data_IF_795687528764
#
_entry.id   IF_795687528764
#
_cell.length_a   1.000
_cell.length_b   1.000
_cell.length_c   1.000
_cell.angle_alpha   90.00
_cell.angle_beta   90.00
_cell.angle_gamma   90.00
#
_symmetry.space_group_name_H-M   'P 1'
#
loop_
_entity.id
_entity.type
_entity.pdbx_description
1 polymer ?
#
# COMPACT_ATOMS: atom_id res chain seq x y z
N UNK A 1 9.98 -13.36 6.64
CA UNK A 1 11.59 -13.15 6.92
C UNK A 1 11.89 -12.34 8.16
N UNK A 2 11.00 -11.12 7.89
CA UNK A 2 11.02 -10.62 9.74
C UNK A 2 11.18 -10.89 10.80
N UNK A 3 10.20 -12.06 11.00
CA UNK A 3 10.46 -13.33 12.43
C UNK A 3 11.12 -13.96 13.22
N UNK A 4 12.14 -14.61 11.59
CA UNK A 4 13.49 -15.10 11.75
C UNK A 4 14.55 -14.12 11.91
N UNK A 5 14.43 -13.06 11.31
CA UNK A 5 15.99 -11.71 11.59
C UNK A 5 15.54 -11.48 13.04
N UNK A 6 14.52 -10.66 13.27
CA UNK A 6 13.85 -9.63 14.57
C UNK A 6 13.80 -10.89 15.63
N UNK A 7 13.32 -12.24 14.91
CA UNK A 7 13.07 -12.92 16.73
C UNK A 7 11.97 -12.59 16.94
N UNK A 8 11.18 -11.82 15.86
CA UNK A 8 9.69 -12.13 16.70
C UNK A 8 8.44 -12.37 16.06
N UNK A 9 7.05 -12.19 16.89
CA UNK A 9 6.09 -13.63 16.35
C UNK A 9 6.01 -13.67 14.97
N UNK A 10 5.36 -14.51 14.58
CA UNK A 10 4.32 -15.00 13.19
C UNK A 10 3.65 -13.37 13.27
N UNK A 11 2.51 -13.22 14.19
CA UNK A 11 1.48 -12.33 14.35
C UNK A 11 2.35 -10.83 14.52
N UNK A 12 3.36 -10.50 15.34
CA UNK A 12 4.41 -9.54 15.15
C UNK A 12 4.86 -8.91 13.71
N UNK A 13 5.38 -9.74 13.06
CA UNK A 13 5.42 -9.58 11.75
C UNK A 13 5.27 -9.69 10.75
N UNK A 14 3.24 -10.09 10.63
CA UNK A 14 2.60 -9.36 10.23
C UNK A 14 2.07 -8.36 10.53
N UNK A 15 1.61 -7.66 11.81
CA UNK A 15 0.76 -6.92 12.18
C UNK A 15 2.67 -4.91 11.61
N UNK A 16 3.30 -5.50 12.03
CA UNK A 16 4.51 -4.59 11.46
C UNK A 16 4.40 -4.30 9.76
N UNK A 17 4.17 -5.37 8.73
CA UNK A 17 3.98 -5.31 7.30
C UNK A 17 2.64 -4.49 7.17
N UNK A 18 1.56 -5.25 7.72
CA UNK A 18 0.36 -3.92 7.99
C UNK A 18 0.45 -2.75 8.18
N UNK A 19 1.01 -2.36 9.07
CA UNK A 19 0.94 -1.33 9.65
C UNK A 19 1.84 -0.53 8.64
N UNK A 20 2.70 -0.70 8.34
CA UNK A 20 4.12 -0.11 7.15
C UNK A 20 2.99 -0.32 5.86
N UNK A 21 2.76 -1.42 5.40
CA UNK A 21 2.03 -0.64 4.14
C UNK A 21 0.88 -0.09 4.17
N UNK A 22 -0.06 -0.26 5.44
CA UNK A 22 -1.11 0.48 5.63
C UNK A 22 -0.94 2.19 5.58
N UNK A 23 0.38 2.74 5.60
CA UNK A 23 1.06 3.83 5.95
C UNK A 23 0.78 4.39 7.01
N UNK A 24 0.25 3.75 8.30
CA UNK A 24 -0.15 3.90 9.37
C UNK A 24 1.06 4.34 10.24
N UNK A 25 1.84 3.01 10.69
CA UNK A 25 3.53 3.30 10.82
C UNK A 25 3.24 4.08 12.30
N UNK A 26 2.35 3.73 13.03
CA UNK A 26 3.17 4.04 14.92
C UNK A 26 4.50 3.87 15.15
N UNK A 27 5.24 3.14 14.54
CA UNK A 27 6.55 2.80 15.09
C UNK A 27 7.42 2.09 16.07
N UNK A 28 6.53 1.53 16.86
CA UNK A 28 6.22 0.82 18.14
C UNK A 28 6.92 -0.71 17.55
N UNK A 29 6.18 -1.24 16.96
CA UNK A 29 7.61 -2.05 15.81
C UNK A 29 8.17 -1.64 15.14
N UNK A 30 9.75 -1.81 15.25
CA UNK A 30 10.92 -1.16 14.15
C UNK A 30 12.08 -2.17 13.79
N UNK A 31 12.43 -2.74 13.62
CA UNK A 31 13.11 -3.95 13.40
C UNK A 31 14.67 -3.14 13.91
N UNK A 32 14.84 -3.17 15.59
CA UNK A 32 15.89 -2.40 16.21
C UNK A 32 16.69 -3.36 16.28
N UNK A 33 17.05 -4.49 15.86
CA UNK A 33 18.28 -5.47 16.07
C UNK A 33 19.14 -5.05 14.11
N UNK A 34 18.19 -5.18 12.97
CA UNK A 34 18.16 -4.65 11.88
C UNK A 34 19.16 -3.28 12.15
N UNK A 35 18.62 -2.56 12.88
CA UNK A 35 18.74 -1.15 12.98
C UNK A 35 20.22 -0.51 13.98
N UNK A 36 20.00 -1.26 14.72
CA UNK A 36 21.48 -1.38 15.81
C UNK A 36 22.74 -2.05 15.16
N UNK A 37 22.80 -3.08 14.28
CA UNK A 37 23.52 -3.83 13.64
C UNK A 37 24.39 -3.30 12.35
N UNK A 38 23.39 -1.88 11.88
CA UNK A 38 24.16 -1.31 10.48
C UNK A 38 25.39 -1.37 10.19
N UNK A 39 26.55 -1.00 11.24
CA UNK A 39 27.47 -1.10 11.16
C UNK A 39 28.58 -2.27 10.69
N UNK A 40 27.77 -3.15 10.21
CA UNK A 40 28.81 -4.60 9.53
C UNK A 40 27.89 -4.86 8.36
N UNK A 41 28.83 -4.98 7.65
CA UNK A 41 28.39 -5.31 5.99
C UNK A 41 26.87 -6.25 5.44
N UNK A 42 27.14 -7.51 6.77
CA UNK A 42 26.22 -8.37 6.23
C UNK A 42 24.99 -7.91 6.38
N UNK A 43 24.63 -6.83 7.27
CA UNK A 43 23.37 -5.76 8.09
C UNK A 43 22.78 -4.99 6.92
N UNK A 44 23.81 -4.64 6.01
CA UNK A 44 23.01 -3.76 4.80
C UNK A 44 22.22 -4.23 4.10
N UNK A 45 22.22 -6.02 3.49
CA UNK A 45 21.58 -6.37 3.17
C UNK A 45 20.15 -6.88 3.42
N UNK A 46 20.34 -7.07 4.68
CA UNK A 46 18.80 -7.28 5.13
C UNK A 46 18.31 -5.77 5.49
N UNK A 47 18.30 -4.65 5.44
CA UNK A 47 17.70 -3.07 5.45
C UNK A 47 17.31 -3.12 3.64
N UNK A 48 18.32 -3.89 2.81
CA UNK A 48 17.74 -3.31 1.35
C UNK A 48 16.79 -4.31 1.24
N UNK A 49 16.51 -5.59 1.68
CA UNK A 49 15.81 -6.69 1.81
C UNK A 49 14.63 -6.30 2.16
N UNK A 50 14.86 -5.60 3.48
CA UNK A 50 13.35 -5.07 3.75
C UNK A 50 12.56 -3.83 3.29
N UNK A 51 13.38 -2.80 2.90
CA UNK A 51 13.23 -1.74 1.93
C UNK A 51 12.69 -2.26 0.73
N UNK A 52 13.04 -3.59 0.03
CA UNK A 52 12.53 -3.68 -1.15
C UNK A 52 11.31 -4.59 -1.16
N UNK A 53 11.00 -5.28 0.30
CA UNK A 53 9.92 -6.01 0.39
C UNK A 53 8.67 -4.74 0.86
N UNK A 54 9.35 -4.08 1.36
CA UNK A 54 7.76 -2.60 1.35
C UNK A 54 7.66 -2.12 0.17
N UNK A 55 8.89 -1.63 -0.88
CA UNK A 55 8.41 -1.15 -1.95
C UNK A 55 7.33 -1.57 -3.02
N UNK A 56 7.86 -2.66 -2.91
CA UNK A 56 6.89 -3.82 -3.62
C UNK A 56 5.48 -4.14 -3.25
N UNK A 57 5.21 -4.39 -1.49
CA UNK A 57 4.26 -4.24 -1.32
C UNK A 57 3.64 -3.32 -1.46
N UNK A 58 3.78 -2.01 -1.34
CA UNK A 58 3.53 -0.40 -1.86
C UNK A 58 3.07 -0.64 -3.10
N UNK A 59 3.81 -0.94 -3.85
CA UNK A 59 3.79 -0.97 -5.03
C UNK A 59 2.25 -1.95 -5.81
N UNK A 60 2.01 -2.84 -5.12
CA UNK A 60 0.87 -4.16 -5.14
C UNK A 60 0.00 -3.20 -4.68
N UNK A 61 -0.35 -2.64 -3.17
CA UNK A 61 -1.29 -2.14 -2.70
C UNK A 61 -1.93 -0.54 -3.65
N UNK A 62 -0.93 -0.06 -4.23
CA UNK A 62 -0.75 0.96 -5.45
C UNK A 62 -1.71 0.86 -6.47
N UNK A 63 -1.35 -0.50 -7.27
CA UNK A 63 -1.63 -0.70 -8.34
C UNK A 63 -2.99 -1.50 -7.91
N UNK A 64 -3.44 -2.23 -6.90
CA UNK A 64 -5.04 -2.64 -6.33
C UNK A 64 -5.67 -1.65 -6.37
N UNK A 65 -5.49 0.44 -5.73
CA UNK A 65 -5.87 1.11 -5.68
C UNK A 65 -6.45 1.33 -7.02
N UNK A 66 -5.47 1.20 -8.02
CA UNK A 66 -5.69 2.19 -9.43
C UNK A 66 -6.71 1.57 -10.06
N UNK A 67 -6.52 0.08 -9.89
CA UNK A 67 -7.53 -0.63 -10.44
C UNK A 67 -8.89 -0.34 -9.45
N UNK A 68 -9.32 -0.54 -8.62
CA UNK A 68 -10.56 0.13 -7.78
C UNK A 68 -10.85 1.68 -8.01
N UNK A 69 -9.97 2.45 -7.97
CA UNK A 69 -10.52 3.36 -9.17
C UNK A 69 -11.05 3.53 -10.07
N UNK A 70 -10.18 3.01 -10.96
CA UNK A 70 -10.50 2.63 -12.55
C UNK A 70 -12.32 2.37 -12.31
N UNK A 71 -12.72 0.89 -11.84
CA UNK A 71 -14.01 0.17 -11.32
C UNK A 71 -15.01 1.23 -10.64
N UNK A 72 -14.60 2.23 -9.87
CA UNK A 72 -15.43 2.92 -8.78
C UNK A 72 -15.46 3.89 -10.03
N UNK A 73 -14.93 5.07 -11.17
CA UNK A 73 -14.75 5.70 -11.79
C UNK A 73 -15.50 5.08 -13.13
N UNK A 74 -15.67 4.00 -13.41
CA UNK A 74 -16.50 2.91 -14.06
C UNK A 74 -18.09 3.16 -13.69
N UNK A 75 -18.14 2.70 -12.87
CA UNK A 75 -19.55 2.60 -12.24
C UNK A 75 -20.29 3.51 -11.23
N UNK A 76 -19.32 4.53 -11.22
CA UNK A 76 -20.01 6.12 -10.98
C UNK A 76 -20.38 6.88 -12.05
N UNK A 77 -19.76 6.43 -13.36
CA UNK A 77 -20.27 7.00 -14.66
C UNK A 77 -21.77 6.29 -14.94
N UNK A 78 -21.55 5.13 -14.67
CA UNK A 78 -23.08 4.68 -14.73
C UNK A 78 -24.20 4.61 -13.85
N UNK A 79 -23.51 5.23 -12.79
CA UNK A 79 -24.89 5.86 -11.79
C UNK A 79 -24.88 7.22 -12.17
N UNK A 80 -24.36 8.03 -12.72
CA UNK A 80 -24.46 9.15 -13.12
C UNK A 80 -25.62 9.26 -14.11
N UNK A 81 -25.29 8.12 -15.73
CA UNK A 81 -26.42 8.21 -16.19
C UNK A 81 -27.51 7.73 -16.14
N UNK A 82 -27.87 6.86 -15.07
CA UNK A 82 -28.91 5.82 -14.17
C UNK A 82 -29.83 7.26 -13.32
N UNK A 83 -29.03 8.06 -13.24
CA UNK A 83 -29.86 9.00 -12.24
C UNK A 83 -30.19 10.15 -13.33
N UNK A 84 -29.94 9.97 -14.02
CA UNK A 84 -30.24 11.41 -15.13
C UNK A 84 -29.47 12.78 -15.03
N UNK A 85 -28.17 12.48 -14.92
CA UNK A 85 -27.56 13.60 -14.34
C UNK A 85 -26.82 14.44 -15.60
N UNK A 86 -26.53 13.67 -16.49
CA UNK A 86 -26.41 13.89 -17.87
C UNK A 86 -27.59 14.35 -18.46
N UNK A 87 -28.38 15.62 -17.94
CA UNK A 87 -29.40 16.01 -18.46
C UNK A 87 -28.52 17.02 -20.33
N UNK A 88 -29.78 16.51 -20.49
CA UNK A 88 -29.81 16.94 -22.16
C UNK A 88 -28.92 18.63 -22.13
N UNK A 89 -28.30 18.28 -23.08
CA UNK A 89 -28.17 19.55 -23.73
C UNK A 89 -28.98 20.16 -24.70
N UNK A 90 -29.79 20.47 -24.48
CA UNK A 90 -31.10 21.44 -25.65
C UNK A 90 -30.68 21.59 -26.52
N UNK A 91 -30.53 21.12 -28.18
CA UNK A 91 -30.22 21.23 -29.14
C UNK A 91 -30.82 22.54 -29.29
N UNK A 92 -30.39 23.62 -29.05
CA UNK A 92 -31.53 24.97 -29.44
C UNK A 92 -30.76 25.44 -30.77
N UNK A 93 -31.15 24.71 -31.87
CA UNK A 93 -31.39 25.07 -33.37
C UNK A 93 -31.87 26.24 -34.00
N UNK A 94 -31.79 27.01 -34.58
CA UNK A 94 -31.82 28.07 -35.26
C UNK A 94 -31.08 29.82 -34.89
#
# INVERSE_FOLDING_TARGET
VFASWENWSYLDSAYFCFVTLSTIGFGELVPSRSLKSAENEENQTRLIVCCAYLLFGLAVVAMSFSLMQDEIAYRSRQLAVYCGLTGRRHDTHV
#
